data_IF_996012829006
#
_entry.id   IF_996012829006
#
_cell.length_a   1.000
_cell.length_b   1.000
_cell.length_c   1.000
_cell.angle_alpha   90.00
_cell.angle_beta   90.00
_cell.angle_gamma   90.00
#
_symmetry.space_group_name_H-M   'P 1'
#
loop_
_entity.id
_entity.type
_entity.pdbx_description
1 polymer ?
#
# COMPACT_ATOMS: atom_id res chain seq x y z
N UNK A 1 -17.86 -8.57 0.67
CA UNK A 1 -16.51 -7.75 0.80
C UNK A 1 -15.93 -7.61 -0.05
N UNK A 2 -14.77 -7.16 -0.60
CA UNK A 2 -13.54 -7.18 -1.71
C UNK A 2 -12.25 -7.59 -0.52
N UNK A 3 -11.09 -8.33 -0.47
CA UNK A 3 -10.20 -8.62 0.02
C UNK A 3 -8.65 -8.99 -1.32
N UNK A 4 -8.00 -8.16 -0.37
CA UNK A 4 -6.72 -7.86 -1.20
C UNK A 4 -5.52 -8.36 0.07
N UNK A 5 -5.48 -9.69 0.47
CA UNK A 5 -4.55 -9.55 2.09
C UNK A 5 -5.24 -8.87 2.97
N UNK A 6 -4.58 -7.62 3.41
CA UNK A 6 -4.65 -7.05 4.85
C UNK A 6 -5.38 -5.42 4.07
N UNK A 7 -5.90 -5.43 2.61
CA UNK A 7 -6.67 -4.43 2.18
C UNK A 7 -8.11 -5.34 1.85
N UNK A 8 -9.36 -4.30 2.70
CA UNK A 8 -10.47 -5.10 2.73
C UNK A 8 -11.30 -3.90 2.30
N UNK A 9 -12.14 -4.04 1.30
CA UNK A 9 -13.57 -2.74 1.03
C UNK A 9 -14.34 -3.18 1.17
N UNK A 10 -15.52 -2.66 1.68
CA UNK A 10 -17.19 -3.25 2.59
C UNK A 10 -17.97 -2.43 1.16
N UNK A 11 -18.67 -3.42 0.74
CA UNK A 11 -19.69 -2.42 0.05
C UNK A 11 -21.09 -2.87 0.61
N UNK A 12 -21.92 -1.74 0.76
CA UNK A 12 -23.08 -1.75 1.70
C UNK A 12 -24.30 -1.28 0.88
N UNK A 13 -25.51 -1.93 0.47
CA UNK A 13 -26.56 -0.85 -0.24
C UNK A 13 -27.90 -0.90 1.17
N UNK A 14 -27.55 -1.21 2.49
CA UNK A 14 -28.49 -0.79 3.50
C UNK A 14 -29.67 -1.89 3.15
N UNK A 15 -29.50 -3.13 2.58
CA UNK A 15 -30.37 -4.35 1.89
C UNK A 15 -31.03 -3.78 0.71
N UNK A 16 -31.14 -2.31 0.30
CA UNK A 16 -32.17 -1.89 -0.94
C UNK A 16 -31.53 -2.61 -2.15
N UNK A 17 -30.40 -2.90 -2.48
CA UNK A 17 -30.30 -3.72 -3.34
C UNK A 17 -28.85 -4.89 -4.02
N UNK A 18 -29.40 -5.62 -3.33
CA UNK A 18 -27.87 -6.99 -3.61
C UNK A 18 -27.25 -7.27 -5.01
N UNK A 19 -28.64 -6.91 -5.58
CA UNK A 19 -28.15 -7.13 -6.95
C UNK A 19 -26.94 -5.89 -7.56
N UNK A 20 -26.77 -4.80 -7.19
CA UNK A 20 -25.97 -3.61 -7.22
C UNK A 20 -24.79 -3.85 -6.34
N UNK A 21 -24.85 -4.34 -5.06
CA UNK A 21 -23.72 -4.33 -4.52
C UNK A 21 -22.43 -5.86 -4.98
N UNK A 22 -23.40 -6.53 -5.60
CA UNK A 22 -22.99 -7.74 -6.15
C UNK A 22 -22.36 -6.95 -7.37
N UNK A 23 -22.94 -6.30 -8.55
CA UNK A 23 -22.25 -5.61 -9.46
C UNK A 23 -21.08 -4.60 -8.98
N UNK A 24 -21.23 -4.26 -7.97
CA UNK A 24 -20.26 -2.91 -7.65
C UNK A 24 -19.20 -3.70 -7.20
N UNK A 25 -18.83 -5.10 -6.14
CA UNK A 25 -18.07 -5.79 -5.14
C UNK A 25 -17.16 -6.33 -6.52
N UNK A 26 -17.63 -7.14 -7.72
CA UNK A 26 -16.85 -7.64 -8.77
C UNK A 26 -16.64 -6.57 -10.00
N UNK A 27 -16.83 -5.24 -9.81
CA UNK A 27 -15.71 -4.27 -10.55
C UNK A 27 -14.82 -3.89 -9.50
N UNK A 28 -15.01 -3.48 -8.27
CA UNK A 28 -13.78 -3.70 -7.08
C UNK A 28 -12.51 -4.88 -7.45
N UNK A 29 -13.46 -6.05 -7.44
CA UNK A 29 -12.62 -7.13 -7.43
C UNK A 29 -11.38 -7.33 -9.34
N UNK A 30 -12.27 -6.48 -10.09
CA UNK A 30 -11.15 -6.48 -11.24
C UNK A 30 -10.20 -5.16 -10.89
N UNK A 31 -10.78 -3.95 -9.93
CA UNK A 31 -9.86 -2.90 -10.66
C UNK A 31 -8.87 -3.08 -9.02
N UNK A 32 -8.61 -3.18 -8.43
CA UNK A 32 -8.15 -3.79 -7.08
C UNK A 32 -7.17 -5.22 -7.51
N UNK A 33 -6.37 -5.30 -7.82
CA UNK A 33 -5.60 -6.59 -7.90
C UNK A 33 -4.21 -7.09 -6.98
N UNK A 34 -3.74 -8.69 -7.03
CA UNK A 34 -3.13 -8.72 -5.78
C UNK A 34 -1.89 -7.23 -5.68
N UNK A 35 -1.44 -6.44 -6.15
CA UNK A 35 0.13 -5.75 -6.17
C UNK A 35 -0.84 -4.13 -4.51
N UNK A 36 -2.05 -4.82 -4.94
CA UNK A 36 -2.87 -3.78 -3.56
C UNK A 36 -2.25 -4.55 -2.28
N UNK A 37 -2.58 -5.94 -1.87
CA UNK A 37 -2.16 -6.45 -0.47
C UNK A 37 -0.58 -6.22 -0.48
N UNK A 38 0.52 -6.42 -1.35
CA UNK A 38 1.94 -5.81 -1.17
C UNK A 38 2.35 -4.70 -0.67
N UNK A 39 1.47 -3.58 -1.45
CA UNK A 39 1.45 -2.21 -0.86
C UNK A 39 1.16 -1.88 0.62
N UNK A 40 -0.26 -2.63 0.40
CA UNK A 40 -0.86 -2.67 2.28
C UNK A 40 0.18 -3.16 3.15
N UNK A 41 1.15 -4.14 2.67
CA UNK A 41 2.59 -4.73 3.58
C UNK A 41 3.57 -3.52 3.79
N UNK A 42 4.05 -3.13 2.48
CA UNK A 42 4.78 -1.95 2.60
C UNK A 42 4.89 -0.90 3.28
N UNK A 43 3.31 -0.42 3.43
CA UNK A 43 2.93 0.91 4.03
C UNK A 43 2.82 0.40 5.45
N UNK A 44 2.15 -0.80 5.77
CA UNK A 44 2.42 -1.20 7.34
C UNK A 44 3.73 -1.59 7.74
N UNK A 45 4.63 -1.98 7.20
CA UNK A 45 6.36 -2.30 7.71
C UNK A 45 6.60 -0.91 7.94
N UNK A 46 6.67 0.24 6.47
CA UNK A 46 7.07 1.74 6.61
C UNK A 46 6.52 2.61 7.96
N UNK A 47 5.22 2.02 8.23
CA UNK A 47 4.69 2.52 9.51
C UNK A 47 4.87 2.29 10.87
N UNK A 48 5.40 1.02 10.93
CA UNK A 48 6.16 0.40 12.26
C UNK A 48 7.68 0.76 12.56
N UNK A 49 8.34 1.12 11.22
CA UNK A 49 9.78 1.50 11.67
C UNK A 49 10.03 3.28 11.62
N UNK A 50 8.41 3.91 10.68
CA UNK A 50 8.80 5.56 11.61
C UNK A 50 8.55 5.97 12.56
N UNK A 51 7.43 4.92 13.09
CA UNK A 51 6.38 5.18 14.28
C UNK A 51 7.46 4.86 15.56
N UNK A 52 8.32 3.53 15.63
CA UNK A 52 9.45 3.44 15.85
C UNK A 52 10.95 5.28 16.72
N UNK A 53 10.61 5.87 15.46
CA UNK A 53 11.48 6.90 15.47
C UNK A 53 11.04 8.25 16.06
N UNK A 54 10.23 8.32 16.59
CA UNK A 54 9.19 9.29 17.57
C UNK A 54 9.24 10.87 16.59
N UNK A 55 8.91 10.44 15.22
CA UNK A 55 8.33 11.35 14.33
C UNK A 55 7.22 12.15 14.40
N UNK A 56 7.13 13.32 14.75
CA UNK A 56 5.75 14.53 15.14
C UNK A 56 5.12 13.63 14.45
N UNK A 57 3.48 13.27 14.44
CA UNK A 57 2.13 13.06 13.51
C UNK A 57 1.93 13.86 12.66
N UNK A 58 2.13 15.07 12.36
CA UNK A 58 2.61 15.88 10.68
C UNK A 58 3.32 15.71 10.10
N UNK A 59 4.61 15.45 10.32
CA UNK A 59 5.78 14.97 9.73
C UNK A 59 5.12 13.75 8.73
N UNK A 60 4.99 12.61 9.66
CA UNK A 60 4.53 10.79 8.92
C UNK A 60 3.20 11.33 8.47
N UNK A 61 2.47 12.09 8.51
CA UNK A 61 1.54 12.44 7.48
C UNK A 61 1.63 12.65 6.10
N UNK A 62 2.66 13.72 6.08
CA UNK A 62 2.86 14.16 4.94
C UNK A 62 3.92 12.89 3.42
N UNK A 63 4.78 12.26 4.93
CA UNK A 63 5.18 11.14 3.85
C UNK A 63 4.48 10.16 3.71
N UNK A 64 3.83 9.67 4.28
CA UNK A 64 2.39 9.06 3.96
C UNK A 64 1.53 9.16 2.41
N UNK A 65 1.06 10.53 2.92
CA UNK A 65 0.28 11.34 1.66
C UNK A 65 1.76 11.34 0.11
N UNK A 66 2.64 11.39 0.44
CA UNK A 66 3.73 11.48 -0.93
C UNK A 66 3.93 9.86 -0.87
N UNK A 67 3.78 8.61 0.00
CA UNK A 67 4.13 7.21 -0.62
C UNK A 67 3.01 6.81 -1.79
N UNK A 68 1.50 7.21 -0.95
CA UNK A 68 0.43 6.73 -1.67
C UNK A 68 0.26 7.96 -3.23
N UNK A 69 0.58 8.60 -3.29
CA UNK A 69 0.43 9.84 -4.49
C UNK A 69 1.36 9.23 -5.63
N UNK A 70 2.84 8.43 -5.08
CA UNK A 70 3.59 7.81 -5.50
C UNK A 70 2.83 7.25 -6.79
N UNK A 71 4.01 6.57 -7.93
CA UNK A 71 3.94 5.47 -8.89
C UNK A 71 4.10 3.55 -8.26
N UNK A 72 4.30 3.33 -6.70
CA UNK A 72 4.73 2.57 -5.96
C UNK A 72 3.63 1.41 -6.30
N UNK A 73 2.43 1.42 -6.58
CA UNK A 73 1.36 0.71 -7.06
C UNK A 73 2.09 -0.02 -8.67
N UNK A 74 2.23 0.50 -9.21
CA UNK A 74 2.27 0.25 -10.68
C UNK A 74 4.09 -0.10 -10.61
N UNK A 75 5.05 0.69 -9.86
CA UNK A 75 5.79 -0.44 -9.60
C UNK A 75 6.17 -1.95 -9.23
N UNK A 76 5.14 -1.79 -8.43
CA UNK A 76 4.94 -3.40 -7.50
C UNK A 76 4.17 -4.33 -8.71
N UNK A 77 3.66 -3.80 -9.60
CA UNK A 77 3.16 -4.67 -10.46
C UNK A 77 4.05 -5.21 -11.41
N UNK A 78 5.07 -3.98 -11.60
CA UNK A 78 6.12 -4.63 -12.99
C UNK A 78 7.09 -5.21 -12.24
N UNK A 79 7.04 -5.42 -11.16
CA UNK A 79 8.18 -5.85 -10.45
C UNK A 79 9.43 -5.04 -10.23
N UNK A 80 9.07 -3.20 -10.49
CA UNK A 80 10.20 -2.50 -10.98
C UNK A 80 10.96 -2.40 -8.98
N UNK A 81 12.12 -3.04 -9.02
CA UNK A 81 12.38 -2.86 -7.79
C UNK A 81 13.65 -1.66 -7.76
N UNK A 82 13.95 -1.22 -8.61
CA UNK A 82 15.03 -0.29 -8.73
C UNK A 82 14.56 1.05 -8.92
N UNK A 83 13.16 1.51 -9.46
CA UNK A 83 12.74 2.34 -9.25
C UNK A 83 11.82 2.30 -7.83
N UNK A 84 11.48 1.29 -7.05
CA UNK A 84 10.96 1.83 -6.13
C UNK A 84 11.96 2.12 -4.83
N UNK A 85 12.98 1.51 -4.77
CA UNK A 85 14.30 2.20 -4.52
C UNK A 85 14.47 3.44 -4.29
N UNK A 86 14.62 3.69 -5.41
CA UNK A 86 14.79 5.53 -5.71
C UNK A 86 13.56 6.17 -5.23
N UNK A 87 12.51 5.91 -5.52
CA UNK A 87 11.37 6.64 -5.10
C UNK A 87 11.26 6.27 -3.65
N UNK A 88 11.41 5.81 -2.86
CA UNK A 88 11.46 5.35 -1.09
C UNK A 88 12.53 6.24 -1.01
N UNK A 89 13.60 5.97 -1.14
CA UNK A 89 14.89 7.02 -0.77
C UNK A 89 14.83 8.00 -0.86
N UNK A 90 14.01 8.68 -2.07
CA UNK A 90 13.99 10.14 -2.23
C UNK A 90 12.85 10.75 -1.25
N UNK A 91 11.75 9.83 -0.73
CA UNK A 91 10.48 10.35 -0.06
C UNK A 91 10.95 10.01 1.95
N UNK A 92 11.21 9.10 1.99
CA UNK A 92 11.85 8.23 3.18
C UNK A 92 13.42 8.80 4.34
N UNK A 93 14.29 9.30 3.23
CA UNK A 93 15.76 9.99 3.45
C UNK A 93 16.28 8.90 3.54
N UNK A 94 17.83 9.23 3.46
CA UNK A 94 19.22 8.14 3.07
C UNK A 94 19.52 7.17 4.49
N UNK A 95 18.72 7.75 6.11
CA UNK A 95 18.78 7.25 6.87
C UNK A 95 17.27 5.87 7.47
N UNK A 96 16.79 6.09 6.45
CA UNK A 96 15.46 4.74 6.19
C UNK A 96 16.16 3.30 6.13
N UNK A 97 16.06 2.05 6.52
CA UNK A 97 16.15 0.76 6.35
C UNK A 97 15.76 0.50 4.93
N UNK A 98 15.91 0.75 3.63
CA UNK A 98 14.80 0.62 2.54
C UNK A 98 14.75 -1.13 2.27
N UNK A 99 16.24 -1.21 2.07
CA UNK A 99 16.61 -2.55 1.64
C UNK A 99 15.67 -3.84 2.35
N UNK A 100 16.04 -4.05 3.68
CA UNK A 100 15.45 -4.40 4.69
C UNK A 100 13.85 -4.55 4.87
N UNK A 101 13.54 -3.26 4.97
CA UNK A 101 11.64 -2.96 4.48
C UNK A 101 11.21 -3.38 3.37
N UNK A 102 12.01 -3.78 2.28
CA UNK A 102 11.76 -4.80 0.81
C UNK A 102 11.49 -6.14 1.04
N UNK A 103 13.06 -6.28 1.36
CA UNK A 103 12.95 -7.94 1.83
C UNK A 103 11.72 -8.37 2.76
N UNK A 104 11.51 -7.52 3.92
CA UNK A 104 10.62 -7.96 4.09
C UNK A 104 8.68 -7.42 4.08
N UNK A 105 8.87 -6.86 2.92
CA UNK A 105 7.43 -6.92 2.17
C UNK A 105 7.49 -7.48 0.83
N UNK A 106 8.49 -8.47 0.77
CA UNK A 106 8.68 -9.03 -0.24
C UNK A 106 9.43 -10.15 -0.31
N UNK A 107 8.96 -11.64 -0.38
CA UNK A 107 9.59 -12.92 -0.11
C UNK A 107 10.59 -12.95 -1.37
N UNK A 108 10.71 -12.33 -2.28
CA UNK A 108 11.55 -12.88 -3.47
C UNK A 108 12.72 -11.76 -3.98
N UNK A 109 12.60 -10.72 -3.08
CA UNK A 109 13.73 -9.59 -3.21
C UNK A 109 14.94 -9.85 -2.82
#
# INVERSE_FOLDING_TARGET
>A
IVKRGNLQIAISTAGKSPALAKKIRKNLESTFGPEYDSLTKLMGIIRTKLLSQDQSSSKNKIIFQQLVDSNLLEMIKRKNWDGMRATLKSILGEGFPIEDTLTQAFKEI
#
